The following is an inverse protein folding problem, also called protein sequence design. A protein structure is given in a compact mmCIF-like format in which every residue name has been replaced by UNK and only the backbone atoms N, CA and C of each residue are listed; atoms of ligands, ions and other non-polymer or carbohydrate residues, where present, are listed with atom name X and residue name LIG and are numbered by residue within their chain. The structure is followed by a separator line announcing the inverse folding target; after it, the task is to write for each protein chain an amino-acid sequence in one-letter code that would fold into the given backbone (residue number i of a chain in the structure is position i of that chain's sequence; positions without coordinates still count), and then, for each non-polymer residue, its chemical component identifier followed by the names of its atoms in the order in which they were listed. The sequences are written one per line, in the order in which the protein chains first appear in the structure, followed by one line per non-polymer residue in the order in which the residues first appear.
data_IF_369341539301
#
_entry.id   IF_369341539301
#
_cell.length_a   1.000
_cell.length_b   1.000
_cell.length_c   1.000
_cell.angle_alpha   90.00
_cell.angle_beta   90.00
_cell.angle_gamma   90.00
#
_symmetry.space_group_name_H-M   'P 1'
#
loop_
_entity.id
_entity.type
_entity.pdbx_description
1 polymer ?
#
# COMPACT_ATOMS: atom_id res chain seq x y z
N UNK A 1 -19.05 44.85 3.12
CA UNK A 1 -19.30 46.08 4.03
C UNK A 1 -18.95 47.21 3.95
N UNK A 2 -17.88 47.48 3.13
CA UNK A 2 -17.44 48.63 1.95
C UNK A 2 -17.73 49.29 0.81
N UNK A 3 -17.85 48.21 -0.34
CA UNK A 3 -17.69 48.54 -1.58
C UNK A 3 -19.22 48.01 -1.69
N UNK A 4 -19.99 46.68 -1.23
CA UNK A 4 -21.81 46.73 -1.59
C UNK A 4 -23.09 47.14 -0.15
N UNK A 5 -22.04 47.44 1.01
CA UNK A 5 -22.98 47.53 2.22
C UNK A 5 -23.05 46.48 3.21
N UNK A 6 -23.85 45.04 2.59
CA UNK A 6 -24.09 43.94 3.39
C UNK A 6 -22.81 43.48 4.23
N UNK A 7 -23.31 43.19 5.07
CA UNK A 7 -22.79 42.24 6.58
C UNK A 7 -22.68 41.27 6.09
N UNK A 8 -21.56 40.47 6.48
CA UNK A 8 -21.40 38.61 6.09
C UNK A 8 -20.56 38.07 7.11
N UNK A 9 -20.42 37.09 6.92
CA UNK A 9 -19.85 35.87 8.06
C UNK A 9 -18.92 35.16 7.52
N UNK A 10 -17.74 34.57 8.10
CA UNK A 10 -16.51 34.02 8.02
C UNK A 10 -16.97 33.12 9.06
N UNK A 11 -16.57 31.67 8.50
CA UNK A 11 -16.21 30.60 9.37
C UNK A 11 -15.12 29.70 9.21
N UNK A 12 -14.27 29.36 9.93
CA UNK A 12 -12.67 28.78 9.98
C UNK A 12 -12.92 27.12 10.60
N UNK A 13 -12.20 26.17 9.43
CA UNK A 13 -12.02 24.84 9.83
C UNK A 13 -10.62 24.86 10.40
N UNK A 14 -10.19 24.12 11.47
CA UNK A 14 -8.92 23.86 11.88
C UNK A 14 -7.62 23.16 11.37
N UNK A 15 -6.79 23.61 11.25
CA UNK A 15 -5.88 22.99 10.36
C UNK A 15 -5.57 21.16 11.10
N UNK A 16 -5.14 20.50 9.90
CA UNK A 16 -5.35 19.14 10.46
C UNK A 16 -4.13 18.75 10.76
N UNK A 17 -3.35 18.62 11.64
CA UNK A 17 -2.39 17.78 12.76
C UNK A 17 -2.18 16.35 12.92
N UNK A 18 -1.29 15.94 13.30
CA UNK A 18 -1.12 14.54 13.50
C UNK A 18 -1.08 14.32 15.22
N UNK A 19 -1.34 13.67 15.93
CA UNK A 19 -1.21 13.92 17.28
C UNK A 19 0.44 13.73 17.67
N UNK A 20 1.41 13.00 16.64
CA UNK A 20 2.79 13.19 16.70
C UNK A 20 3.38 14.62 16.59
N UNK A 21 2.35 15.73 15.94
CA UNK A 21 2.75 17.02 15.95
C UNK A 21 3.52 17.02 14.05
N UNK A 22 3.70 16.00 13.50
CA UNK A 22 3.07 16.10 12.00
C UNK A 22 2.22 16.84 11.34
N UNK A 23 2.38 17.05 10.05
CA UNK A 23 1.28 17.72 9.12
C UNK A 23 0.28 16.41 8.67
N UNK A 24 -0.80 16.94 8.95
CA UNK A 24 -1.93 16.02 8.03
C UNK A 24 -1.38 15.97 6.38
N UNK A 25 -1.63 14.84 5.93
CA UNK A 25 -1.19 14.53 4.74
C UNK A 25 0.10 14.09 4.13
N UNK A 26 0.73 14.67 4.63
CA UNK A 26 2.71 14.09 4.87
C UNK A 26 3.07 12.74 5.24
N UNK A 27 3.42 11.95 4.30
CA UNK A 27 3.72 10.71 4.42
C UNK A 27 5.54 10.68 4.36
N UNK A 28 6.33 9.42 4.60
CA UNK A 28 7.48 9.49 4.48
C UNK A 28 7.79 9.64 2.88
N UNK A 29 6.96 9.16 2.14
CA UNK A 29 6.80 9.10 0.69
C UNK A 29 6.56 10.44 -0.17
N UNK A 30 5.55 11.81 0.94
CA UNK A 30 5.52 12.75 0.18
C UNK A 30 4.10 13.09 0.26
N UNK A 31 3.10 13.68 -0.02
CA UNK A 31 2.18 14.20 -0.06
C UNK A 31 0.83 12.98 -0.75
N UNK A 32 0.06 13.09 0.41
CA UNK A 32 -1.52 11.70 -0.23
C UNK A 32 -1.90 12.53 -1.51
N UNK A 33 -2.15 12.69 -2.46
CA UNK A 33 -3.04 13.44 -3.69
C UNK A 33 -4.56 12.81 -3.95
N UNK A 34 -5.23 13.37 -3.98
CA UNK A 34 -6.75 12.71 -5.00
C UNK A 34 -6.85 12.49 -5.80
N UNK A 35 -5.84 12.64 -6.77
CA UNK A 35 -5.60 12.29 -8.32
C UNK A 35 -4.90 10.85 -8.08
N UNK A 36 -5.84 9.53 -9.20
CA UNK A 36 -5.57 8.14 -8.97
C UNK A 36 -4.21 8.16 -9.67
N UNK A 37 -3.76 8.81 -10.41
CA UNK A 37 -2.47 8.90 -11.01
C UNK A 37 -1.42 9.23 -10.65
N UNK A 38 -1.50 9.69 -9.34
CA UNK A 38 -0.86 10.56 -7.86
C UNK A 38 -0.36 9.82 -6.68
N UNK A 39 -1.64 9.13 -6.43
CA UNK A 39 -1.60 8.85 -5.45
C UNK A 39 -2.67 7.62 -5.75
N UNK A 40 -2.26 6.38 -5.75
CA UNK A 40 -3.16 5.05 -6.32
C UNK A 40 -4.22 4.93 -5.34
N UNK A 41 -5.72 4.69 -5.47
CA UNK A 41 -6.50 4.32 -4.77
C UNK A 41 -5.88 2.96 -4.02
N UNK A 42 -5.33 1.99 -3.30
CA UNK A 42 -4.49 1.30 -2.98
C UNK A 42 -3.67 2.10 -1.78
N UNK A 43 -2.63 2.95 -2.26
CA UNK A 43 -2.15 3.33 -1.37
C UNK A 43 -2.92 4.91 -0.63
N UNK A 44 -3.53 5.64 -1.19
CA UNK A 44 -4.41 6.22 -0.34
C UNK A 44 -5.96 5.52 0.70
N UNK A 45 -6.04 4.02 0.13
CA UNK A 45 -6.56 3.32 1.57
C UNK A 45 -5.73 2.89 2.47
N UNK A 46 -4.21 2.62 2.40
CA UNK A 46 -2.98 2.34 3.00
C UNK A 46 -2.86 3.28 4.10
N UNK A 47 -2.94 4.62 3.39
CA UNK A 47 -2.95 5.75 4.13
C UNK A 47 -3.28 5.77 5.73
N UNK A 48 -4.94 5.76 4.91
CA UNK A 48 -6.16 6.45 6.08
C UNK A 48 -5.74 4.67 7.19
N UNK A 49 -5.47 3.57 6.56
CA UNK A 49 -5.80 2.24 7.40
C UNK A 49 -4.69 2.32 8.19
N UNK A 50 -3.67 3.16 8.00
CA UNK A 50 -2.59 3.18 8.93
C UNK A 50 -2.85 4.49 10.39
N UNK A 51 -3.70 5.02 10.27
CA UNK A 51 -3.93 6.33 11.07
C UNK A 51 -3.58 5.54 12.47
N UNK A 52 -3.49 6.53 13.42
CA UNK A 52 -2.57 6.13 14.98
C UNK A 52 -4.57 5.78 15.39
N UNK A 53 -4.50 5.40 16.37
CA UNK A 53 -5.78 4.81 17.29
C UNK A 53 -6.42 7.06 17.70
N UNK A 54 -4.89 7.19 18.39
CA UNK A 54 -5.32 8.56 19.03
C UNK A 54 -5.85 9.53 18.16
N UNK A 55 -5.89 9.24 16.68
CA UNK A 55 -6.18 10.11 15.31
C UNK A 55 -7.75 9.67 14.79
N UNK A 56 -8.01 8.17 15.07
CA UNK A 56 -9.03 8.06 13.82
C UNK A 56 -10.10 8.41 14.01
N UNK A 57 -10.72 8.55 15.14
CA UNK A 57 -12.05 8.83 15.89
C UNK A 57 -12.17 10.69 15.68
N UNK A 58 -11.14 11.05 15.65
CA UNK A 58 -11.34 12.75 15.05
C UNK A 58 -11.29 12.74 13.78
N UNK A 59 -10.38 12.12 13.21
CA UNK A 59 -10.45 11.74 11.47
C UNK A 59 -12.03 11.20 10.73
N UNK A 60 -12.57 10.62 11.18
CA UNK A 60 -13.89 10.41 11.16
C UNK A 60 -15.07 11.29 11.02
N UNK A 61 -15.19 11.65 12.46
CA UNK A 61 -15.84 12.83 12.50
C UNK A 61 -15.25 14.22 11.83
N UNK A 62 -13.99 14.66 10.91
CA UNK A 62 -13.38 15.47 10.15
C UNK A 62 -13.65 15.13 8.56
N UNK A 63 -13.86 13.70 7.94
CA UNK A 63 -13.58 13.58 6.79
C UNK A 63 -14.59 12.49 6.15
N UNK A 64 -15.14 12.16 7.03
CA UNK A 64 -16.79 11.06 6.85
C UNK A 64 -18.30 11.92 6.97
N UNK A 65 -19.37 11.39 5.97
CA UNK A 65 -20.70 11.79 6.74
C UNK A 65 -20.77 11.41 7.79
N UNK A 66 -20.41 10.24 8.31
CA UNK A 66 -20.85 9.30 8.96
C UNK A 66 -21.56 10.40 10.50
N UNK A 67 -22.92 9.58 11.02
CA UNK A 67 -23.51 10.53 11.98
C UNK A 67 -22.59 10.49 13.15
N UNK A 68 -22.27 11.44 14.03
CA UNK A 68 -21.30 11.27 15.50
C UNK A 68 -21.79 10.16 15.89
N UNK A 69 -22.78 10.39 16.21
CA UNK A 69 -23.81 8.88 17.35
C UNK A 69 -22.63 8.27 16.76
N UNK A 70 -22.86 7.37 15.95
CA UNK A 70 -22.46 6.18 15.02
C UNK A 70 -21.00 5.86 15.20
N UNK A 71 -20.17 7.22 14.97
CA UNK A 71 -18.89 6.82 15.46
C UNK A 71 -18.59 7.28 16.96
N UNK A 72 -18.99 7.64 18.13
CA UNK A 72 -19.06 7.30 19.31
C UNK A 72 -19.48 6.23 19.82
N UNK A 73 -20.51 5.30 19.38
CA UNK A 73 -20.83 4.08 19.27
C UNK A 73 -19.45 3.19 18.79
N UNK A 74 -18.86 3.04 17.66
CA UNK A 74 -17.97 3.06 17.19
C UNK A 74 -17.05 2.93 18.26
N UNK A 75 -16.68 4.09 18.92
CA UNK A 75 -15.40 3.97 19.76
C UNK A 75 -15.62 2.98 20.78
N UNK A 76 -17.11 3.23 21.25
CA UNK A 76 -17.03 2.40 22.93
C UNK A 76 -17.32 0.99 22.44
N UNK A 77 -17.48 0.41 21.40
CA UNK A 77 -16.95 -0.82 20.62
C UNK A 77 -15.56 -1.34 20.47
N UNK A 78 -14.80 -0.52 20.09
CA UNK A 78 -13.45 -0.99 20.19
C UNK A 78 -12.32 -0.27 21.43
N UNK A 79 -12.80 0.33 22.25
CA UNK A 79 -12.43 0.17 23.46
C UNK A 79 -12.56 -0.94 24.44
N UNK A 80 -14.21 -1.80 23.92
CA UNK A 80 -14.74 -3.29 24.63
C UNK A 80 -13.31 -4.40 23.85
N UNK A 81 -12.75 -3.85 22.82
CA UNK A 81 -12.60 -5.53 21.64
C UNK A 81 -11.51 -6.10 22.40
N UNK A 82 -11.59 -7.19 22.08
CA UNK A 82 -10.24 -8.19 22.11
C UNK A 82 -10.03 -8.50 21.12
N UNK A 83 -8.97 -7.02 20.20
CA UNK A 83 -8.28 -7.46 19.23
C UNK A 83 -7.99 -6.12 18.67
N UNK A 84 -7.65 -5.66 16.90
CA UNK A 84 -7.84 -4.69 16.60
C UNK A 84 -8.68 -4.07 16.46
N UNK A 85 -8.77 -2.47 16.43
CA UNK A 85 -9.87 -1.38 16.28
C UNK A 85 -10.28 -1.68 15.09
N UNK A 86 -11.81 -1.41 14.73
CA UNK A 86 -12.21 -1.73 13.65
C UNK A 86 -12.10 0.06 13.03
N UNK A 87 -12.12 1.05 13.79
CA UNK A 87 -12.23 2.56 13.02
C UNK A 87 -11.26 2.65 11.87
N UNK A 88 -10.24 2.47 12.37
CA UNK A 88 -9.18 3.03 10.65
C UNK A 88 -9.55 2.00 9.30
N UNK A 89 -10.37 1.17 9.30
CA UNK A 89 -10.78 -0.01 8.63
C UNK A 89 -12.28 1.00 8.19
N UNK A 90 -13.68 1.40 9.13
CA UNK A 90 -14.13 2.02 8.71
C UNK A 90 -13.82 3.20 7.89
N UNK A 91 -12.53 4.03 8.39
CA UNK A 91 -12.25 5.36 8.16
C UNK A 91 -11.57 5.08 6.69
N UNK A 92 -10.80 4.05 6.18
CA UNK A 92 -10.22 4.29 5.16
C UNK A 92 -11.10 3.77 3.87
N UNK A 93 -12.57 2.97 4.20
CA UNK A 93 -13.60 2.54 3.53
C UNK A 93 -14.11 4.14 3.05
N UNK A 94 -14.57 4.64 3.70
CA UNK A 94 -15.73 5.55 4.11
C UNK A 94 -14.81 6.67 3.03
N UNK A 95 -13.42 7.21 3.03
CA UNK A 95 -12.59 8.05 2.41
C UNK A 95 -12.32 7.50 0.96
N UNK A 96 -12.04 6.30 1.21
CA UNK A 96 -11.73 5.98 -0.59
C UNK A 96 -13.02 5.71 -1.24
N UNK A 97 -14.11 5.53 -0.99
CA UNK A 97 -15.31 5.26 -1.31
C UNK A 97 -15.60 7.00 -1.84
N UNK A 98 -15.71 7.92 -0.84
CA UNK A 98 -15.78 9.19 -1.48
C UNK A 98 -14.89 9.99 -2.40
N UNK A 99 -13.52 9.74 -2.21
CA UNK A 99 -12.69 9.96 -3.65
C UNK A 99 -12.85 9.18 -4.50
N UNK A 100 -12.31 7.54 -4.80
CA UNK A 100 -12.59 7.11 -5.45
C UNK A 100 -13.34 5.83 -5.96
N UNK A 101 -14.35 6.33 -5.60
CA UNK A 101 -15.59 5.40 -5.55
C UNK A 101 -15.79 3.96 -5.23
N UNK A 102 -16.67 3.36 -5.58
CA UNK A 102 -16.67 1.88 -5.48
C UNK A 102 -15.79 0.80 -5.74
N UNK A 103 -15.48 1.47 -7.29
CA UNK A 103 -14.68 0.52 -7.64
C UNK A 103 -13.09 0.47 -7.35
N UNK A 104 -12.53 2.16 -7.17
CA UNK A 104 -11.71 2.18 -6.43
C UNK A 104 -11.22 1.69 -5.03
N UNK A 105 -12.39 1.50 -4.14
CA UNK A 105 -12.58 1.32 -2.82
C UNK A 105 -12.23 -0.29 -3.23
N UNK A 106 -12.16 -1.38 -3.75
CA UNK A 106 -12.96 -2.60 -4.57
C UNK A 106 -11.50 -3.27 -4.95
N UNK A 107 -11.04 -2.28 -5.75
CA UNK A 107 -9.17 -2.33 -6.14
C UNK A 107 -8.39 -2.35 -4.58
N UNK A 108 -8.59 -1.61 -3.91
CA UNK A 108 -8.10 -1.30 -2.79
C UNK A 108 -7.88 -2.29 -1.85
N UNK A 109 -8.88 -2.81 -1.58
CA UNK A 109 -9.37 -3.63 -0.77
C UNK A 109 -8.54 -5.37 -1.12
N UNK A 110 -9.39 -5.42 -2.64
CA UNK A 110 -8.65 -6.69 -3.32
C UNK A 110 -7.19 -6.67 -3.66
N UNK A 111 -6.56 -5.99 -3.45
CA UNK A 111 -4.55 -5.65 -3.35
C UNK A 111 -4.68 -5.72 -2.12
N UNK A 112 -4.69 -5.02 -1.05
CA UNK A 112 -4.75 -5.57 0.69
C UNK A 112 -5.24 -6.89 0.53
N UNK A 113 -5.89 -7.78 0.21
CA UNK A 113 -6.56 -8.95 0.55
C UNK A 113 -5.47 -10.00 -0.09
N UNK A 114 -4.91 -9.82 -1.16
CA UNK A 114 -4.24 -10.74 -1.91
C UNK A 114 -2.25 -10.82 -1.80
N UNK A 115 -1.88 -9.42 -1.42
CA UNK A 115 -0.91 -9.04 -0.24
C UNK A 115 -0.65 -9.54 0.77
N UNK A 116 -1.99 -9.84 1.62
CA UNK A 116 -1.91 -10.51 2.60
C UNK A 116 -2.04 -12.04 2.83
N UNK A 117 -2.82 -12.78 1.56
CA UNK A 117 -3.20 -13.90 1.62
C UNK A 117 -1.81 -14.11 0.33
N UNK A 118 -1.22 -13.88 -0.17
CA UNK A 118 -0.16 -14.13 -0.97
C UNK A 118 -0.92 -14.77 -2.13
N UNK A 119 -2.35 -14.25 -2.52
CA UNK A 119 -3.02 -14.66 -3.91
C UNK A 119 -3.02 -13.64 -4.74
N UNK A 120 -1.74 -13.70 -5.51
CA UNK A 120 -1.28 -12.79 -6.41
C UNK A 120 -2.24 -12.93 -7.43
N UNK A 121 -2.46 -13.82 -8.31
CA UNK A 121 -3.15 -14.72 -9.42
C UNK A 121 -4.58 -13.82 -9.58
N UNK A 122 -4.76 -13.17 -8.18
CA UNK A 122 -6.11 -13.21 -7.96
C UNK A 122 -6.26 -11.21 -8.97
N UNK A 123 -4.97 -10.56 -8.74
CA UNK A 123 -4.66 -9.34 -9.12
C UNK A 123 -5.03 -9.28 -10.66
N UNK A 124 -5.64 -7.98 -11.21
CA UNK A 124 -5.64 -7.49 -12.84
C UNK A 124 -4.25 -6.63 -12.89
N UNK A 125 -4.55 -6.68 -13.91
CA UNK A 125 -3.17 -5.67 -14.86
C UNK A 125 -3.46 -4.36 -13.98
N UNK A 126 -4.77 -3.46 -13.57
CA UNK A 126 -4.50 -1.98 -13.03
C UNK A 126 -4.42 -2.33 -11.83
N UNK A 127 -4.54 -3.81 -10.93
CA UNK A 127 -4.14 -3.81 -9.55
C UNK A 127 -2.81 -3.66 -9.30
N UNK A 128 -1.90 -4.30 -10.58
CA UNK A 128 -0.17 -4.74 -10.50
C UNK A 128 0.05 -3.28 -10.54
N UNK A 129 -0.26 -2.26 -11.14
CA UNK A 129 -0.32 -1.20 -11.54
C UNK A 129 -0.14 0.13 -10.43
N UNK A 130 -1.20 -0.32 -9.76
CA UNK A 130 -1.14 0.68 -8.33
C UNK A 130 -0.03 0.09 -7.47
N UNK A 131 0.27 -0.99 -7.62
CA UNK A 131 1.47 -1.52 -6.70
C UNK A 131 2.83 -1.17 -7.27
N UNK A 132 3.11 -0.75 -8.75
CA UNK A 132 3.82 -0.24 -9.02
C UNK A 132 4.33 0.99 -9.05
N UNK A 133 3.02 2.07 -9.11
CA UNK A 133 2.91 3.37 -9.01
C UNK A 133 3.52 4.02 -7.65
N UNK A 134 3.06 3.28 -6.44
CA UNK A 134 3.18 3.43 -5.02
C UNK A 134 2.64 2.72 -3.65
N UNK A 135 2.42 1.59 -4.19
CA UNK A 135 1.98 0.30 -3.06
C UNK A 135 2.99 -0.38 -3.05
N UNK A 136 4.45 -0.77 -3.70
CA UNK A 136 5.42 -1.08 -3.29
C UNK A 136 6.72 -0.61 -4.02
N UNK A 137 8.14 -0.91 -3.75
CA UNK A 137 9.09 -0.55 -3.99
C UNK A 137 9.23 -1.49 -5.57
N UNK A 138 9.41 -0.87 -6.52
CA UNK A 138 9.21 -1.27 -7.74
C UNK A 138 10.39 -0.99 -8.45
N UNK A 139 10.97 -1.74 -9.60
CA UNK A 139 12.14 -2.19 -10.18
C UNK A 139 11.75 -2.34 -11.83
N UNK A 140 12.37 -1.79 -12.56
CA UNK A 140 12.29 -1.99 -14.38
C UNK A 140 13.02 -3.62 -14.09
N UNK A 141 13.35 -4.60 -14.86
CA UNK A 141 13.92 -5.87 -15.19
C UNK A 141 14.78 -5.38 -16.54
N UNK A 142 16.20 -5.53 -16.41
CA UNK A 142 16.98 -5.40 -17.32
C UNK A 142 16.17 -6.37 -18.27
N UNK A 143 16.49 -6.18 -19.79
CA UNK A 143 16.40 -7.34 -20.59
C UNK A 143 17.00 -8.79 -20.03
N UNK A 144 16.82 -9.94 -20.19
CA UNK A 144 17.49 -11.48 -19.86
C UNK A 144 18.30 -11.11 -20.04
N UNK A 145 18.93 -10.78 -21.07
CA UNK A 145 21.14 -11.04 -21.14
C UNK A 145 21.64 -9.43 -20.24
N UNK A 146 20.85 -8.92 -19.56
CA UNK A 146 21.76 -8.05 -18.99
C UNK A 146 21.00 -8.17 -17.12
N UNK A 147 20.26 -8.86 -17.00
CA UNK A 147 20.10 -9.65 -15.77
C UNK A 147 21.08 -9.75 -14.91
N UNK A 148 21.43 -9.59 -13.37
CA UNK A 148 22.79 -9.80 -12.88
C UNK A 148 22.91 -11.68 -12.85
N UNK A 149 24.33 -11.84 -12.35
CA UNK A 149 24.65 -13.09 -12.73
C UNK A 149 23.78 -14.13 -11.37
N UNK A 150 23.27 -13.24 -10.27
CA UNK A 150 22.53 -14.09 -9.35
C UNK A 150 21.43 -13.18 -8.73
N UNK A 151 20.22 -14.31 -7.82
CA UNK A 151 19.39 -13.49 -7.20
C UNK A 151 19.68 -12.83 -6.12
N UNK A 152 20.68 -13.44 -5.67
CA UNK A 152 21.37 -12.88 -4.08
C UNK A 152 21.80 -11.35 -4.40
N UNK A 153 22.67 -10.91 -5.96
CA UNK A 153 22.65 -9.38 -6.71
C UNK A 153 21.66 -8.48 -6.54
N UNK A 154 20.70 -9.12 -7.40
CA UNK A 154 19.85 -8.98 -8.03
C UNK A 154 18.79 -8.10 -6.55
N UNK A 155 18.20 -9.09 -5.92
CA UNK A 155 17.57 -8.68 -4.68
C UNK A 155 18.40 -7.50 -3.79
N UNK A 156 19.45 -7.90 -3.68
CA UNK A 156 20.21 -6.72 -2.77
C UNK A 156 20.65 -5.27 -3.33
N UNK A 157 20.58 -5.20 -4.76
CA UNK A 157 20.29 -4.23 -5.68
C UNK A 157 18.99 -3.51 -5.68
N UNK A 158 18.54 -3.96 -5.61
CA UNK A 158 16.86 -4.18 -5.56
C UNK A 158 16.04 -3.46 -4.07
N UNK A 159 17.58 -3.63 -3.06
CA UNK A 159 17.05 -3.23 -1.61
C UNK A 159 16.05 -3.95 -0.70
N UNK A 160 15.64 -5.05 -1.43
CA UNK A 160 15.19 -6.46 -0.21
C UNK A 160 15.89 -6.27 0.35
N UNK A 161 17.23 -6.47 0.15
CA UNK A 161 17.78 -7.41 1.71
C UNK A 161 19.03 -6.58 2.10
N UNK A 162 19.71 -6.02 3.46
CA UNK A 162 20.78 -5.02 3.33
C UNK A 162 22.24 -6.23 3.21
N UNK A 163 22.21 -7.04 2.94
CA UNK A 163 23.27 -8.21 2.68
C UNK A 163 23.04 -8.78 1.64
N UNK A 164 24.01 -9.30 0.94
CA UNK A 164 23.85 -10.88 0.04
C UNK A 164 23.36 -12.18 1.27
N UNK A 165 24.24 -12.24 2.39
CA UNK A 165 24.21 -13.09 3.00
C UNK A 165 22.50 -13.53 3.82
N UNK A 166 21.68 -12.14 3.73
CA UNK A 166 20.27 -11.82 4.48
C UNK A 166 19.73 -12.72 2.99
N UNK A 167 19.37 -12.36 1.55
CA UNK A 167 19.13 -13.09 0.63
C UNK A 167 19.49 -14.69 0.89
N UNK A 168 20.78 -15.02 0.80
CA UNK A 168 21.16 -16.30 0.78
C UNK A 168 20.47 -17.35 1.53
N UNK A 169 20.41 -16.34 2.79
CA UNK A 169 19.59 -17.58 4.32
C UNK A 169 18.71 -17.76 3.75
N UNK A 170 17.53 -16.51 3.40
CA UNK A 170 16.16 -16.89 2.87
C UNK A 170 16.04 -17.89 1.61
N UNK A 171 16.99 -17.77 0.05
CA UNK A 171 16.73 -18.65 -0.59
C UNK A 171 17.21 -20.35 -0.04
N UNK A 172 17.86 -19.94 0.75
CA UNK A 172 18.15 -21.33 1.38
C UNK A 172 16.87 -22.12 2.16
N UNK A 173 15.92 -21.79 2.94
CA UNK A 173 14.92 -21.49 3.68
C UNK A 173 14.00 -21.62 2.74
N UNK A 174 13.78 -21.45 1.55
CA UNK A 174 12.26 -21.36 0.25
C UNK A 174 11.93 -20.24 0.67
N UNK A 175 12.37 -19.24 1.55
CA UNK A 175 11.23 -18.41 2.03
C UNK A 175 11.44 -16.49 0.98
N UNK A 176 11.69 -16.47 0.11
CA UNK A 176 12.15 -16.07 -1.04
C UNK A 176 10.60 -16.62 -2.05
N UNK A 177 9.97 -15.55 -2.45
CA UNK A 177 8.17 -16.01 -3.10
C UNK A 177 8.69 -15.27 -4.62
N UNK A 178 8.13 -15.41 -5.75
CA UNK A 178 7.86 -15.15 -6.97
C UNK A 178 6.34 -15.41 -6.95
N UNK A 179 5.75 -14.19 -7.02
CA UNK A 179 4.46 -14.55 -7.77
C UNK A 179 3.61 -15.51 -7.21
N UNK A 180 4.11 -16.06 -5.40
CA UNK A 180 3.44 -16.58 -4.57
C UNK A 180 3.94 -18.49 -4.32
N UNK A 181 5.39 -18.27 -5.93
CA UNK A 181 6.18 -20.01 -6.32
C UNK A 181 7.50 -19.22 -5.07
N UNK A 182 7.84 -20.66 -4.15
CA UNK A 182 8.75 -20.72 -3.67
C UNK A 182 10.29 -20.29 -4.54
N UNK A 183 11.08 -19.58 -4.09
CA UNK A 183 12.68 -19.42 -4.99
C UNK A 183 13.62 -20.20 -3.66
N UNK A 184 14.35 -20.83 -4.53
CA UNK A 184 15.39 -21.80 -3.23
C UNK A 184 16.84 -21.52 -3.99
N UNK A 185 17.50 -21.83 -3.01
CA UNK A 185 18.71 -22.10 -3.58
C UNK A 185 19.46 -21.93 -4.74
N UNK A 186 18.85 -22.79 -5.40
CA UNK A 186 19.37 -23.56 -7.16
C UNK A 186 18.85 -23.09 -7.89
N UNK A 187 18.10 -22.31 -7.38
CA UNK A 187 17.72 -21.04 -8.73
C UNK A 187 18.51 -19.85 -8.25
N UNK A 188 19.22 -19.50 -7.40
CA UNK A 188 20.26 -18.52 -6.97
C UNK A 188 21.15 -18.12 -8.60
N UNK A 189 21.60 -19.12 -9.60
CA UNK A 189 22.23 -18.63 -10.82
C UNK A 189 21.78 -18.16 -12.31
N UNK A 190 20.24 -18.70 -11.81
CA UNK A 190 19.32 -18.42 -13.20
C UNK A 190 18.03 -17.56 -12.91
N UNK A 191 18.67 -16.14 -12.04
CA UNK A 191 17.37 -15.21 -12.49
C UNK A 191 16.65 -15.18 -13.82
N UNK A 192 16.82 -15.46 -14.90
CA UNK A 192 16.48 -15.34 -15.87
C UNK A 192 15.60 -16.84 -15.93
N UNK A 193 14.95 -17.62 -15.41
CA UNK A 193 14.78 -18.53 -15.26
C UNK A 193 12.97 -18.30 -14.29
N UNK A 194 13.78 -17.75 -13.17
CA UNK A 194 12.88 -16.95 -12.38
C UNK A 194 11.99 -15.67 -12.93
N UNK A 195 12.45 -15.07 -13.88
CA UNK A 195 11.64 -13.72 -14.05
C UNK A 195 11.26 -14.05 -15.80
N UNK A 196 11.18 -15.24 -16.32
CA UNK A 196 10.43 -15.54 -17.57
C UNK A 196 9.62 -15.45 -17.87
N UNK A 197 9.08 -15.17 -19.10
CA UNK A 197 7.31 -13.77 -19.51
C UNK A 197 6.80 -15.35 -19.38
N UNK A 198 6.62 -16.27 -19.32
CA UNK A 198 5.96 -17.20 -18.88
C UNK A 198 5.26 -17.24 -17.60
N UNK A 199 6.17 -16.66 -16.34
CA UNK A 199 5.83 -16.78 -14.86
C UNK A 199 5.51 -15.27 -14.81
N UNK A 200 5.14 -14.38 -15.82
CA UNK A 200 4.98 -13.41 -15.66
C UNK A 200 3.30 -12.67 -15.18
N UNK A 201 3.11 -12.25 -14.14
CA UNK A 201 1.42 -11.94 -13.86
C UNK A 201 1.18 -10.78 -14.93
N UNK A 202 0.04 -10.80 -15.60
CA UNK A 202 -0.22 -10.20 -17.07
C UNK A 202 0.81 -10.22 -18.14
N UNK A 203 1.77 -11.24 -17.84
CA UNK A 203 3.08 -10.73 -19.54
C UNK A 203 3.96 -9.91 -18.78
N UNK A 204 3.53 -9.12 -17.58
CA UNK A 204 5.02 -7.82 -17.76
C UNK A 204 5.30 -7.96 -15.83
N UNK A 205 4.66 -8.48 -14.92
CA UNK A 205 4.91 -8.34 -13.46
C UNK A 205 5.67 -9.65 -12.57
N UNK A 206 6.12 -9.34 -11.79
CA UNK A 206 6.86 -10.31 -10.87
C UNK A 206 6.62 -9.72 -9.64
N UNK A 207 5.55 -9.97 -8.49
CA UNK A 207 5.69 -9.55 -6.90
C UNK A 207 6.67 -10.29 -6.23
N UNK A 208 7.93 -10.10 -5.72
CA UNK A 208 9.03 -11.02 -4.71
C UNK A 208 8.65 -10.63 -3.72
N UNK A 209 8.36 -11.71 -2.64
CA UNK A 209 8.16 -11.54 -1.08
C UNK A 209 9.72 -12.39 -0.82
N UNK A 210 10.18 -11.43 0.05
CA UNK A 210 11.41 -12.01 0.90
C UNK A 210 10.73 -12.09 2.21
N UNK A 211 10.73 -13.07 2.67
CA UNK A 211 10.19 -13.50 4.32
C UNK A 211 9.17 -13.29 4.29
N UNK A 212 8.44 -12.34 5.41
CA UNK A 212 7.10 -12.72 5.69
C UNK A 212 6.48 -10.81 5.16
N UNK A 213 7.20 -9.80 4.88
CA UNK A 213 6.68 -8.35 5.07
C UNK A 213 7.56 -7.45 3.89
N UNK A 214 8.79 -8.34 3.30
CA UNK A 214 9.51 -6.94 2.42
C UNK A 214 9.09 -8.05 1.25
N UNK A 215 8.20 -7.24 0.41
CA UNK A 215 7.70 -7.32 -1.13
C UNK A 215 8.51 -6.21 -2.11
N UNK A 216 8.36 -6.81 -2.91
CA UNK A 216 9.28 -5.78 -4.43
C UNK A 216 8.50 -6.24 -5.82
N UNK A 217 8.13 -4.92 -6.28
CA UNK A 217 7.30 -5.44 -7.73
C UNK A 217 8.66 -5.21 -9.01
N UNK A 218 8.79 -6.12 -9.11
CA UNK A 218 9.77 -6.37 -10.67
C UNK A 218 9.06 -6.06 -11.89
N UNK A 219 9.43 -5.29 -12.72
CA UNK A 219 8.56 -5.08 -13.90
C UNK A 219 9.18 -5.32 -15.39
N UNK A 220 8.97 -5.41 -16.39
CA UNK A 220 8.51 -5.20 -17.80
C UNK A 220 8.14 -4.36 -18.66
#
# INVERSE_FOLDING_TARGET
RRMYGNAVYGLTMPLITKADGTKFGKTESGTVWLDPARTSPYAFYQFWLGTADVDVYRFLKYFTFLPVAEIDALQQADEQRQGRPEAQAVLAREVTALVHGDEGLSAAQRITAALFSDDLASLSATDLEQLRLDGLPASELPGANALPATLTQLLTEAGMATSGKQVKDALTRNAVLCNGRPVGWAENESPAAVFELAHALHGRYYVVRLGKKKYHLFYR
#
